data_IF_677118699176
#
_entry.id   IF_677118699176
#
_cell.length_a   1.000
_cell.length_b   1.000
_cell.length_c   1.000
_cell.angle_alpha   90.00
_cell.angle_beta   90.00
_cell.angle_gamma   90.00
#
_symmetry.space_group_name_H-M   'P 1'
#
loop_
_entity.id
_entity.type
_entity.pdbx_description
1 polymer ?
#
# COMPACT_ATOMS: atom_id res chain seq x y z
N UNK A 1 -13.23 -64.51 34.00
CA UNK A 1 -13.08 -63.00 33.11
C UNK A 1 -13.81 -61.86 33.60
N UNK A 2 -13.46 -61.01 34.40
CA UNK A 2 -14.32 -59.22 33.90
C UNK A 2 -13.39 -58.55 35.06
N UNK A 3 -12.44 -57.90 34.47
CA UNK A 3 -11.44 -57.00 34.51
C UNK A 3 -12.68 -54.96 34.71
N UNK A 4 -12.16 -54.76 35.76
CA UNK A 4 -13.00 -53.11 36.04
C UNK A 4 -12.13 -52.59 34.80
N UNK A 5 -12.74 -51.21 34.93
CA UNK A 5 -12.23 -49.69 35.33
C UNK A 5 -13.78 -49.29 35.32
N UNK A 6 -13.76 -47.80 36.00
CA UNK A 6 -12.96 -46.73 36.40
C UNK A 6 -13.85 -45.66 36.13
N UNK A 7 -13.41 -44.61 37.53
CA UNK A 7 -13.75 -43.05 37.69
C UNK A 7 -13.02 -42.18 36.59
N UNK A 8 -13.64 -41.19 36.14
CA UNK A 8 -13.91 -39.66 36.76
C UNK A 8 -14.34 -38.69 35.93
N UNK A 9 -14.97 -37.69 36.33
CA UNK A 9 -14.91 -35.91 36.28
C UNK A 9 -15.51 -35.49 35.13
N UNK A 10 -16.73 -34.74 34.52
CA UNK A 10 -16.68 -34.41 33.56
C UNK A 10 -16.18 -33.08 33.68
N UNK A 11 -15.54 -32.32 32.68
CA UNK A 11 -14.66 -31.03 32.59
C UNK A 11 -15.93 -30.13 32.56
N UNK A 12 -15.93 -29.35 33.30
CA UNK A 12 -17.08 -27.85 33.05
C UNK A 12 -15.95 -26.90 31.77
N UNK A 13 -15.75 -27.56 30.77
CA UNK A 13 -15.20 -26.12 29.53
C UNK A 13 -15.92 -24.97 29.59
N UNK A 14 -15.18 -24.02 29.81
CA UNK A 14 -15.74 -22.87 29.87
C UNK A 14 -15.10 -21.81 28.24
N UNK A 15 -16.05 -22.10 27.50
CA UNK A 15 -15.85 -21.23 26.02
C UNK A 15 -15.67 -19.77 26.70
N UNK A 16 -14.27 -19.17 26.60
CA UNK A 16 -13.38 -18.11 26.47
C UNK A 16 -13.95 -17.70 25.32
N UNK A 17 -15.19 -16.71 25.12
CA UNK A 17 -15.24 -15.80 24.16
C UNK A 17 -13.94 -14.89 24.08
N UNK A 18 -13.14 -15.16 23.28
CA UNK A 18 -12.32 -14.78 22.80
C UNK A 18 -12.53 -13.90 21.45
N UNK A 19 -12.99 -12.64 21.71
CA UNK A 19 -13.17 -11.36 21.14
C UNK A 19 -11.61 -10.83 20.24
N UNK A 20 -11.46 -11.74 19.27
CA UNK A 20 -10.22 -10.69 18.23
C UNK A 20 -10.93 -9.78 17.27
N UNK A 21 -10.77 -8.40 17.80
CA UNK A 21 -10.59 -7.36 17.20
C UNK A 21 -9.60 -7.56 16.39
N UNK A 22 -10.04 -8.31 14.73
CA UNK A 22 -8.82 -8.19 14.03
C UNK A 22 -8.98 -7.08 13.51
N UNK A 23 -8.18 -6.19 14.09
CA UNK A 23 -7.54 -4.49 13.21
C UNK A 23 -6.47 -5.30 11.74
N UNK A 24 -7.15 -4.83 10.42
CA UNK A 24 -7.26 -5.37 9.24
C UNK A 24 -5.62 -4.11 9.13
N UNK A 25 -4.72 -4.84 9.64
CA UNK A 25 -3.66 -4.16 9.65
C UNK A 25 -3.43 -3.71 8.36
N UNK A 26 -3.74 -2.58 7.16
CA UNK A 26 -4.12 -2.07 5.94
C UNK A 26 -2.24 -2.52 5.51
N UNK A 27 -1.98 -3.26 4.18
CA UNK A 27 -1.09 -4.43 4.45
C UNK A 27 -0.59 -3.44 2.75
N UNK A 28 0.97 -2.68 3.37
CA UNK A 28 1.67 -1.82 2.39
C UNK A 28 1.41 -2.02 1.31
N UNK A 29 0.72 -1.37 0.30
CA UNK A 29 0.73 -1.62 -1.57
C UNK A 29 1.95 -1.29 -2.18
N UNK A 30 3.23 -2.74 -2.82
CA UNK A 30 4.19 -2.00 -3.14
C UNK A 30 4.08 -1.99 -4.92
N UNK A 31 4.47 -0.75 -6.05
CA UNK A 31 4.52 -1.35 -7.50
C UNK A 31 5.91 -1.03 -7.73
N UNK A 32 6.12 -1.74 -8.40
CA UNK A 32 7.35 -1.45 -9.24
C UNK A 32 6.80 -0.98 -10.90
N UNK A 33 7.49 -0.27 -11.04
CA UNK A 33 7.40 0.60 -12.70
C UNK A 33 8.50 0.10 -13.91
N UNK A 34 8.24 -0.32 -14.95
CA UNK A 34 9.43 -0.47 -15.76
C UNK A 34 9.16 0.56 -16.98
N UNK A 35 9.78 2.02 -17.32
CA UNK A 35 8.78 3.02 -17.72
C UNK A 35 10.23 3.20 -19.23
N UNK A 36 9.95 3.91 -20.18
CA UNK A 36 10.78 3.94 -21.35
C UNK A 36 10.23 5.45 -21.46
N UNK A 37 11.56 6.09 -21.65
CA UNK A 37 11.49 7.34 -22.75
C UNK A 37 12.02 7.84 -23.75
N UNK A 38 12.54 8.84 -24.17
CA UNK A 38 13.30 9.73 -25.22
C UNK A 38 15.16 9.59 -23.92
N UNK A 39 14.93 9.96 -22.94
CA UNK A 39 16.25 9.78 -21.74
C UNK A 39 16.81 8.12 -22.14
N UNK A 40 15.58 7.44 -22.25
CA UNK A 40 16.25 5.94 -21.85
C UNK A 40 15.14 5.17 -20.86
N UNK A 41 15.18 3.84 -20.61
CA UNK A 41 14.62 3.31 -19.63
C UNK A 41 14.79 4.13 -18.66
N UNK A 42 13.74 3.63 -17.18
CA UNK A 42 13.41 4.14 -15.92
C UNK A 42 12.73 2.96 -14.65
N UNK A 43 13.73 2.64 -14.22
CA UNK A 43 13.13 1.79 -13.26
C UNK A 43 12.68 2.17 -11.89
N UNK A 44 11.24 2.27 -11.66
CA UNK A 44 10.46 3.14 -10.27
C UNK A 44 10.10 2.17 -9.44
N UNK A 45 10.06 2.40 -7.76
CA UNK A 45 9.51 1.14 -7.06
C UNK A 45 8.80 2.43 -5.83
N UNK A 46 7.74 2.29 -5.97
CA UNK A 46 6.74 2.93 -4.91
C UNK A 46 5.68 1.99 -4.14
N UNK A 47 6.51 2.37 -3.22
CA UNK A 47 5.55 1.97 -1.77
C UNK A 47 4.48 3.01 -0.99
N UNK A 48 3.40 2.40 -0.98
CA UNK A 48 2.19 3.37 -0.01
C UNK A 48 1.85 2.39 1.13
N UNK A 49 1.82 2.86 2.09
CA UNK A 49 1.48 2.78 3.39
C UNK A 49 0.11 3.25 3.93
N UNK A 50 -0.85 2.35 3.43
CA UNK A 50 -2.08 2.45 3.42
C UNK A 50 -2.59 2.89 5.01
N UNK A 51 -1.62 2.15 5.93
CA UNK A 51 -1.97 2.76 7.63
C UNK A 51 -2.23 4.42 7.75
N UNK A 52 -1.36 4.85 6.78
CA UNK A 52 -1.40 6.64 6.75
C UNK A 52 -3.04 6.78 6.26
N UNK A 53 -3.98 6.07 6.54
CA UNK A 53 -5.19 6.52 5.50
C UNK A 53 -6.41 6.46 6.14
N UNK A 54 -5.99 6.28 7.62
CA UNK A 54 -6.95 6.54 8.94
C UNK A 54 -7.88 7.82 8.70
N UNK A 55 -9.64 7.54 8.54
CA UNK A 55 -9.80 9.16 8.91
C UNK A 55 -9.07 9.68 9.64
N UNK A 56 -9.55 11.13 9.62
CA UNK A 56 -9.02 12.10 10.87
C UNK A 56 -10.11 11.63 12.08
N UNK A 57 -9.09 11.68 13.17
CA UNK A 57 -10.10 11.00 14.17
C UNK A 57 -10.94 11.68 14.77
N UNK A 58 -10.34 12.60 15.04
CA UNK A 58 -11.47 13.93 15.31
C UNK A 58 -11.23 15.29 14.14
N UNK A 59 -12.53 15.65 14.38
CA UNK A 59 -12.94 17.30 13.70
C UNK A 59 -11.90 18.42 14.16
N UNK A 60 -10.78 18.49 13.25
CA UNK A 60 -10.36 19.12 13.31
C UNK A 60 -8.45 19.06 13.36
N UNK A 61 -7.99 17.54 13.24
CA UNK A 61 -7.05 17.10 12.78
C UNK A 61 -7.06 17.59 10.63
N UNK A 62 -5.76 18.56 10.64
CA UNK A 62 -5.48 18.24 9.33
C UNK A 62 -5.65 17.13 8.47
N UNK A 63 -6.70 17.12 7.07
CA UNK A 63 -6.15 16.25 6.08
C UNK A 63 -4.63 15.55 6.40
N UNK A 64 -4.73 14.40 7.16
CA UNK A 64 -3.53 13.52 6.57
C UNK A 64 -2.95 13.61 4.89
N UNK A 65 -1.82 13.79 4.32
CA UNK A 65 -1.56 14.11 3.01
C UNK A 65 -1.20 12.97 2.85
N UNK A 66 -1.63 12.13 2.14
CA UNK A 66 -1.29 10.71 1.72
C UNK A 66 0.29 11.07 0.99
N UNK A 67 1.25 9.50 1.78
CA UNK A 67 3.07 9.92 1.14
C UNK A 67 2.66 8.79 0.78
N UNK A 68 3.52 8.67 -0.60
CA UNK A 68 4.37 7.56 -1.11
C UNK A 68 5.56 7.55 -0.95
N UNK A 69 6.27 6.72 -0.79
CA UNK A 69 8.10 6.47 -0.82
C UNK A 69 8.31 5.52 -1.90
N UNK A 70 8.80 6.53 -2.88
CA UNK A 70 9.30 6.48 -4.21
C UNK A 70 11.40 5.96 -4.25
N UNK A 71 11.40 5.00 -4.66
CA UNK A 71 13.13 4.68 -5.06
C UNK A 71 12.85 4.87 -6.90
N UNK A 72 13.73 5.80 -7.03
CA UNK A 72 13.64 5.97 -8.56
C UNK A 72 15.54 5.95 -8.86
N UNK A 73 15.86 5.09 -9.85
CA UNK A 73 17.16 4.64 -10.12
C UNK A 73 18.05 4.69 -8.55
N UNK A 74 18.95 5.40 -8.38
CA UNK A 74 19.78 5.93 -7.01
C UNK A 74 19.08 6.58 -6.15
N UNK A 75 17.57 7.07 -6.03
CA UNK A 75 17.60 8.34 -4.88
C UNK A 75 16.24 7.94 -4.21
N UNK A 76 15.78 8.03 -2.98
CA UNK A 76 14.63 7.84 -2.45
C UNK A 76 13.99 9.33 -1.72
N UNK A 77 13.05 9.35 -1.76
CA UNK A 77 12.25 10.35 -1.64
C UNK A 77 10.45 10.11 -1.08
N UNK A 78 10.24 10.93 -0.30
CA UNK A 78 8.65 10.88 -0.29
C UNK A 78 8.24 12.18 -0.93
N UNK A 79 6.89 11.97 -1.58
CA UNK A 79 6.11 12.09 -2.49
C UNK A 79 4.51 12.52 -2.09
N UNK A 80 3.84 13.27 -2.72
CA UNK A 80 2.27 13.48 -2.12
C UNK A 80 1.72 12.17 -3.08
N UNK A 81 0.76 11.25 -2.31
CA UNK A 81 0.59 9.97 -3.27
C UNK A 81 -0.96 10.39 -3.73
N UNK A 82 -0.98 10.22 -5.16
CA UNK A 82 -2.50 10.08 -5.90
C UNK A 82 -3.17 8.88 -6.00
N UNK A 83 -4.05 9.23 -5.41
CA UNK A 83 -5.12 7.99 -5.05
C UNK A 83 -6.77 8.35 -5.77
N UNK A 84 -7.42 7.79 -7.03
CA UNK A 84 -8.64 7.86 -7.27
C UNK A 84 -9.85 6.66 -7.37
N UNK A 85 -10.72 7.11 -6.67
CA UNK A 85 -12.02 6.63 -6.98
C UNK A 85 -11.89 5.26 -8.15
N UNK A 86 -11.62 5.63 -9.23
CA UNK A 86 -11.55 5.39 -10.47
C UNK A 86 -10.10 4.16 -10.41
N UNK A 87 -9.45 3.74 -9.22
CA UNK A 87 -8.81 2.94 -9.28
C UNK A 87 -7.31 3.59 -10.47
N UNK A 88 -7.02 5.13 -10.44
CA UNK A 88 -5.72 5.75 -10.80
C UNK A 88 -4.91 5.50 -9.20
N UNK A 89 -3.29 5.10 -9.21
CA UNK A 89 -2.32 5.52 -8.20
C UNK A 89 -1.30 6.08 -9.00
N UNK A 90 -0.82 6.63 -7.86
CA UNK A 90 0.66 7.84 -8.30
C UNK A 90 1.10 8.30 -6.96
N UNK A 91 2.43 9.10 -7.61
CA UNK A 91 2.37 10.49 -7.12
C UNK A 91 2.63 11.64 -7.43
N UNK A 92 2.87 12.98 -7.02
CA UNK A 92 3.01 14.28 -7.13
C UNK A 92 4.63 14.40 -6.25
N UNK A 93 5.28 15.58 -7.33
CA UNK A 93 6.71 15.89 -6.16
C UNK A 93 6.89 17.70 -7.05
N UNK A 94 5.91 18.21 -6.13
CA UNK A 94 5.81 19.93 -6.77
C UNK A 94 7.29 20.07 -7.03
N UNK A 95 7.97 20.03 -5.94
CA UNK A 95 9.94 20.34 -6.06
C UNK A 95 10.14 20.20 -7.38
N UNK A 96 10.41 19.03 -7.67
CA UNK A 96 10.65 18.37 -8.76
C UNK A 96 10.33 18.73 -10.37
N UNK A 97 8.97 18.83 -10.14
CA UNK A 97 7.79 18.67 -11.14
C UNK A 97 7.26 17.57 -11.92
N UNK A 98 7.68 16.40 -10.92
CA UNK A 98 7.47 15.05 -11.26
C UNK A 98 6.38 14.62 -10.76
N UNK A 99 5.70 13.73 -11.73
CA UNK A 99 4.44 12.97 -11.98
C UNK A 99 4.36 12.16 -12.02
N UNK A 100 4.10 11.20 -11.32
CA UNK A 100 3.66 9.79 -11.93
C UNK A 100 2.24 8.98 -11.76
N UNK A 101 1.25 8.61 -12.91
CA UNK A 101 0.33 7.80 -12.96
C UNK A 101 0.53 6.80 -13.58
N UNK A 102 -0.28 5.57 -12.69
CA UNK A 102 -0.58 4.41 -13.05
C UNK A 102 -2.20 4.31 -13.14
N UNK A 103 -2.80 3.92 -13.70
CA UNK A 103 -4.14 3.42 -14.26
C UNK A 103 -4.55 1.67 -13.89
N UNK A 104 -5.25 1.75 -14.08
CA UNK A 104 -6.07 0.44 -12.86
C UNK A 104 -5.71 -0.73 -13.66
N UNK A 105 -5.17 -0.97 -15.09
CA UNK A 105 -4.69 -1.55 -16.20
C UNK A 105 -2.95 -2.07 -15.54
N UNK A 106 -2.50 -1.55 -15.25
CA UNK A 106 -1.33 -0.57 -15.06
C UNK A 106 -0.60 -0.46 -15.91
N UNK A 107 -1.06 -0.13 -16.81
CA UNK A 107 -0.44 1.04 -17.79
C UNK A 107 -0.03 2.44 -17.19
N UNK A 108 1.31 3.12 -17.49
CA UNK A 108 1.93 3.56 -16.58
C UNK A 108 2.60 5.33 -17.41
N UNK A 109 2.15 6.16 -16.71
CA UNK A 109 3.02 7.97 -17.05
C UNK A 109 4.06 8.53 -16.20
N UNK A 110 5.23 8.83 -16.38
CA UNK A 110 5.63 9.66 -15.52
C UNK A 110 5.85 10.69 -16.61
N UNK A 111 6.66 12.41 -15.48
CA UNK A 111 6.32 13.80 -16.93
C UNK A 111 7.57 13.92 -15.45
N UNK A 112 8.54 14.19 -15.91
CA UNK A 112 9.48 15.59 -15.34
C UNK A 112 9.53 16.68 -16.40
N UNK A 113 8.42 17.70 -15.90
CA UNK A 113 8.48 18.83 -16.86
C UNK A 113 8.20 18.22 -18.35
N UNK A 114 8.98 18.67 -19.46
CA UNK A 114 8.85 18.62 -20.80
C UNK A 114 9.12 16.74 -21.36
N UNK A 115 9.74 16.36 -19.98
CA UNK A 115 10.36 15.12 -20.45
C UNK A 115 9.04 13.92 -19.87
N UNK A 116 9.03 13.07 -20.95
CA UNK A 116 7.78 11.59 -20.08
C UNK A 116 8.63 9.91 -20.51
N UNK A 117 8.23 9.26 -19.61
CA UNK A 117 8.31 7.91 -19.78
C UNK A 117 6.99 7.11 -19.46
N UNK A 118 6.66 6.36 -20.41
CA UNK A 118 5.80 4.92 -20.68
C UNK A 118 5.87 4.06 -20.47
N UNK A 119 5.52 3.64 -19.93
CA UNK A 119 5.61 1.80 -19.39
C UNK A 119 4.28 0.95 -18.94
N UNK A 120 4.59 0.13 -17.72
CA UNK A 120 3.72 -0.71 -16.60
C UNK A 120 4.29 -0.67 -15.18
N UNK A 121 3.08 -0.95 -14.12
CA UNK A 121 3.75 -0.93 -13.23
C UNK A 121 2.96 -1.91 -12.70
N UNK A 122 3.55 -2.85 -11.97
CA UNK A 122 3.05 -4.06 -11.17
C UNK A 122 3.35 -3.90 -10.02
N UNK A 123 2.06 -4.65 -8.77
CA UNK A 123 2.00 -5.11 -7.72
C UNK A 123 3.29 -6.06 -7.13
N UNK A 124 4.11 -5.74 -6.23
CA UNK A 124 5.43 -6.43 -5.97
C UNK A 124 5.37 -7.02 -4.37
#
# INVERSE_FOLDING_TARGET
>A
MTIAPGRTYGGASLALVAGLLAGEAAAMETWSCQLQGDCGALDLRMVLDPAVLSDPVASGEPQRRWTAQVTMVDDRFDAEALLTDDGWRGFHRGAEGLMLTKAPDGTARLTRGAVEWTGRCEET
#
